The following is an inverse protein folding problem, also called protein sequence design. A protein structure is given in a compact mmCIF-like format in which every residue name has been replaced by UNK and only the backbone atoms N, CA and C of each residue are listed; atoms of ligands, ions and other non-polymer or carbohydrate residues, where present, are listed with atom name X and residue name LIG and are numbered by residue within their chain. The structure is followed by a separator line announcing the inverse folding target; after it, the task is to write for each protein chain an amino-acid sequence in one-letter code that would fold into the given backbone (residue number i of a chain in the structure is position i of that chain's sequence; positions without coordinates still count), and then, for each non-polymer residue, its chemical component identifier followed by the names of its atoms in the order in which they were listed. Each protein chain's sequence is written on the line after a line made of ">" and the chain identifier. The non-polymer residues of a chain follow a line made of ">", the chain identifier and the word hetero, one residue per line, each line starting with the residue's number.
data_IF_671418120400
#
_entry.id   IF_671418120400
#
_cell.length_a   1.000
_cell.length_b   1.000
_cell.length_c   1.000
_cell.angle_alpha   90.00
_cell.angle_beta   90.00
_cell.angle_gamma   90.00
#
_symmetry.space_group_name_H-M   'P 1'
#
loop_
_entity.id
_entity.type
_entity.pdbx_description
1 polymer ?
#
# COMPACT_ATOMS: atom_id res chain seq x y z
N UNK A 1 -20.66 0.35 8.56
CA UNK A 1 -19.98 2.00 7.88
C UNK A 1 -19.75 1.66 6.36
N UNK A 2 -20.01 2.38 5.78
CA UNK A 2 -19.79 2.31 4.07
C UNK A 2 -17.88 2.73 3.97
N UNK A 3 -17.44 2.00 3.15
CA UNK A 3 -16.19 1.92 3.00
C UNK A 3 -15.42 2.94 2.64
N UNK A 4 -16.39 4.29 1.58
CA UNK A 4 -15.64 5.14 1.39
C UNK A 4 -16.01 6.00 2.71
N UNK A 5 -16.85 6.35 3.37
CA UNK A 5 -16.78 7.42 4.20
C UNK A 5 -16.30 7.00 5.78
N UNK A 6 -16.18 5.45 5.63
CA UNK A 6 -15.30 5.31 7.03
C UNK A 6 -13.38 5.69 6.79
N UNK A 7 -13.17 5.21 5.43
CA UNK A 7 -11.65 5.56 5.02
C UNK A 7 -11.52 7.18 5.31
N UNK A 8 -12.75 7.60 4.71
CA UNK A 8 -12.43 9.30 5.00
C UNK A 8 -12.65 9.76 6.17
N UNK A 9 -13.06 9.30 6.96
CA UNK A 9 -13.59 9.99 8.38
C UNK A 9 -12.02 9.43 8.92
N UNK A 10 -11.50 8.28 8.64
CA UNK A 10 -10.21 7.65 9.29
C UNK A 10 -8.60 8.97 9.01
N UNK A 11 -8.73 9.34 7.44
CA UNK A 11 -8.04 10.06 7.16
C UNK A 11 -7.61 11.28 6.92
N UNK A 12 -9.24 11.79 7.29
CA UNK A 12 -9.45 13.13 7.83
C UNK A 12 -8.66 13.83 8.98
N UNK A 13 -9.24 12.45 10.15
CA UNK A 13 -8.96 12.44 11.37
C UNK A 13 -7.51 12.37 11.66
N UNK A 14 -7.31 11.34 11.16
CA UNK A 14 -5.37 11.16 11.25
C UNK A 14 -4.69 11.83 10.38
N UNK A 15 -5.06 12.77 9.18
CA UNK A 15 -3.90 14.23 8.62
C UNK A 15 -4.50 14.84 9.19
N UNK A 16 -5.43 15.08 10.18
CA UNK A 16 -5.61 16.91 11.07
C UNK A 16 -4.57 16.59 12.20
N UNK A 17 -4.54 15.33 13.04
CA UNK A 17 -3.88 15.44 14.48
C UNK A 17 -2.27 15.87 13.93
N UNK A 18 -2.17 14.84 12.43
CA UNK A 18 -0.66 14.80 12.42
C UNK A 18 -0.20 16.47 11.83
N UNK A 19 -1.03 17.00 11.31
CA UNK A 19 -0.90 18.40 10.75
C UNK A 19 -0.65 19.49 11.97
N UNK A 20 -1.70 18.98 12.81
CA UNK A 20 -1.39 19.82 14.24
C UNK A 20 -0.23 19.66 15.23
N UNK A 21 0.07 18.91 15.05
CA UNK A 21 1.36 17.86 15.67
C UNK A 21 2.59 18.50 14.77
N UNK A 22 2.95 18.45 13.73
CA UNK A 22 3.98 19.34 12.83
C UNK A 22 3.61 21.06 12.95
N UNK A 23 2.89 21.02 12.84
CA UNK A 23 2.40 22.66 13.42
C UNK A 23 3.15 23.07 14.84
N UNK A 24 2.49 22.25 15.90
CA UNK A 24 2.98 22.67 17.25
C UNK A 24 4.72 22.19 16.89
N UNK A 25 5.32 21.31 16.20
CA UNK A 25 6.66 21.20 15.88
C UNK A 25 7.74 22.41 15.39
N UNK A 26 6.40 23.38 14.92
CA UNK A 26 7.52 24.72 14.01
C UNK A 26 7.39 23.91 12.66
N UNK A 27 7.32 22.71 12.12
CA UNK A 27 7.54 22.79 10.84
C UNK A 27 6.46 23.36 9.67
N UNK A 28 7.33 23.67 8.71
CA UNK A 28 6.56 24.18 7.53
C UNK A 28 5.39 23.38 6.86
N UNK A 29 4.25 23.84 7.04
CA UNK A 29 2.91 23.08 6.54
C UNK A 29 2.24 23.57 4.92
N UNK A 30 2.65 24.94 4.54
CA UNK A 30 2.66 25.27 3.52
C UNK A 30 3.67 25.33 2.39
N UNK A 31 3.56 24.66 0.83
CA UNK A 31 4.59 24.29 0.06
C UNK A 31 3.70 25.13 -1.27
N UNK A 32 4.55 25.35 -2.47
CA UNK A 32 4.33 25.54 -3.99
C UNK A 32 2.76 24.75 -4.60
N UNK A 33 2.12 25.56 -4.84
CA UNK A 33 0.42 24.53 -5.41
C UNK A 33 1.18 23.26 -5.99
N UNK A 34 1.74 23.41 -7.14
CA UNK A 34 2.65 21.82 -7.87
C UNK A 34 2.81 20.82 -6.65
N UNK A 35 3.59 21.42 -5.70
CA UNK A 35 4.18 20.16 -4.23
C UNK A 35 3.15 19.69 -3.99
N UNK A 36 2.18 20.90 -3.23
CA UNK A 36 0.58 20.26 -2.88
C UNK A 36 -0.29 19.42 -3.08
N UNK A 37 -0.42 19.81 -5.01
CA UNK A 37 -0.97 18.66 -6.21
C UNK A 37 -0.62 17.49 -6.20
N UNK A 38 0.78 17.24 -6.45
CA UNK A 38 1.61 16.23 -6.07
C UNK A 38 1.51 14.83 -4.72
N UNK A 39 1.32 16.31 -3.90
CA UNK A 39 0.86 15.60 -2.07
C UNK A 39 -0.08 14.75 -2.39
N UNK A 40 -0.86 15.50 -2.82
CA UNK A 40 -2.87 14.83 -2.97
C UNK A 40 -2.91 13.78 -3.89
N UNK A 41 -2.18 13.96 -5.07
CA UNK A 41 -2.29 12.61 -5.81
C UNK A 41 -1.90 11.55 -5.40
N UNK A 42 -0.38 11.85 -5.09
CA UNK A 42 0.26 10.62 -4.39
C UNK A 42 -0.96 9.71 -3.27
N UNK A 43 -1.06 10.71 -2.28
CA UNK A 43 -1.96 10.60 -0.88
C UNK A 43 -3.58 9.62 -1.39
N UNK A 44 -4.00 10.48 -3.10
CA UNK A 44 -5.15 9.95 -3.62
C UNK A 44 -4.83 8.13 -4.09
N UNK A 45 -3.66 7.95 -4.66
CA UNK A 45 -3.40 6.55 -5.58
C UNK A 45 -3.08 5.67 -3.92
N UNK A 46 -2.38 6.42 -3.17
CA UNK A 46 -1.71 5.26 -1.95
C UNK A 46 -3.34 5.26 -1.37
N UNK A 47 -3.79 6.16 -0.75
CA UNK A 47 -4.77 6.00 0.25
C UNK A 47 -6.18 5.57 -0.46
N UNK A 48 -6.56 6.18 -1.15
CA UNK A 48 -7.98 5.87 -2.14
C UNK A 48 -7.90 4.85 -2.70
N UNK A 49 -7.36 4.82 -3.55
CA UNK A 49 -6.98 3.80 -4.43
C UNK A 49 -6.55 2.91 -4.29
N UNK A 50 -5.80 2.35 -3.72
CA UNK A 50 -5.11 1.44 -2.55
C UNK A 50 -6.17 0.63 -1.47
N UNK A 51 -6.87 1.74 -0.72
CA UNK A 51 -8.02 1.06 0.36
C UNK A 51 -9.00 0.55 -0.38
N UNK A 52 -9.50 1.72 -1.25
CA UNK A 52 -10.83 1.32 -1.51
C UNK A 52 -11.06 -0.11 -2.23
N UNK A 53 -10.17 -0.21 -3.29
CA UNK A 53 -9.92 -1.72 -4.14
C UNK A 53 -10.44 -2.76 -2.91
N UNK A 54 -9.03 -2.81 -2.36
CA UNK A 54 -9.46 -3.67 -1.21
C UNK A 54 -10.39 -3.64 -0.32
N UNK A 55 -10.95 -2.61 0.30
CA UNK A 55 -12.59 -2.84 1.31
C UNK A 55 -13.39 -3.44 0.07
N UNK A 56 -13.36 -3.38 -0.62
CA UNK A 56 -14.42 -3.56 -1.87
C UNK A 56 -14.09 -5.05 -2.19
N UNK A 57 -13.10 -5.51 -2.48
CA UNK A 57 -12.73 -6.85 -2.69
C UNK A 57 -13.40 -7.97 -1.26
N UNK A 58 -12.68 -7.41 -0.37
CA UNK A 58 -13.53 -8.25 1.29
C UNK A 58 -14.95 -8.03 1.20
N UNK A 59 -15.42 -7.25 0.46
CA UNK A 59 -17.12 -7.86 0.79
C UNK A 59 -17.36 -9.42 -0.41
N UNK A 60 -16.80 -9.50 -0.86
CA UNK A 60 -16.96 -11.20 -1.62
C UNK A 60 -15.99 -11.93 -1.49
N UNK A 61 -14.53 -11.55 -1.06
CA UNK A 61 -13.57 -12.33 -1.04
C UNK A 61 -12.87 -12.00 0.30
N UNK A 62 -12.74 -13.42 1.04
CA UNK A 62 -11.81 -13.75 2.35
C UNK A 62 -11.18 -12.79 2.80
N UNK A 63 -10.56 -12.29 3.89
CA UNK A 63 -9.78 -11.80 4.11
C UNK A 63 -8.63 -11.95 3.95
N UNK A 64 -7.99 -13.24 4.59
CA UNK A 64 -6.76 -13.53 4.06
C UNK A 64 -6.45 -13.66 2.75
N UNK A 65 -7.51 -14.30 1.67
CA UNK A 65 -7.13 -14.37 0.37
C UNK A 65 -6.88 -12.98 -0.28
N UNK A 66 -8.13 -11.91 -0.09
CA UNK A 66 -7.48 -10.19 -0.44
C UNK A 66 -6.16 -10.26 0.06
N UNK A 67 -5.51 -10.17 1.35
CA UNK A 67 -4.53 -9.82 1.98
C UNK A 67 -3.34 -10.41 1.24
N UNK A 68 -3.50 -12.10 0.81
CA UNK A 68 -2.29 -12.40 0.08
C UNK A 68 -2.83 -11.96 -1.40
N UNK A 69 -3.69 -11.39 -2.10
CA UNK A 69 -3.31 -10.64 -3.26
C UNK A 69 -2.91 -9.50 -3.25
N UNK A 70 -2.76 -8.81 -1.75
CA UNK A 70 -1.96 -7.23 -1.77
C UNK A 70 -0.64 -7.99 -1.92
N UNK A 71 -0.19 -9.07 -1.57
CA UNK A 71 1.68 -9.55 -2.13
C UNK A 71 1.92 -9.62 -3.28
N UNK A 72 1.13 -8.76 -4.66
CA UNK A 72 1.57 -8.74 -5.52
C UNK A 72 1.98 -7.45 -5.92
N UNK A 73 1.89 -6.37 -4.86
CA UNK A 73 2.73 -5.10 -5.02
C UNK A 73 4.16 -4.94 -5.40
N UNK A 74 4.70 -6.04 -4.46
CA UNK A 74 6.65 -6.14 -5.12
C UNK A 74 6.05 -6.10 -6.68
N UNK A 75 5.93 -7.55 -7.12
CA UNK A 75 5.56 -7.62 -8.68
C UNK A 75 5.40 -6.79 -9.46
N UNK A 76 4.50 -6.13 -9.12
CA UNK A 76 4.32 -4.62 -10.04
C UNK A 76 5.40 -3.25 -9.90
N UNK A 77 5.89 -3.18 -8.55
CA UNK A 77 6.94 -2.41 -8.53
C UNK A 77 7.83 -3.32 -9.11
N UNK A 78 8.41 -3.79 -9.18
CA UNK A 78 9.28 -4.70 -9.57
C UNK A 78 9.25 -4.29 -11.22
N UNK A 79 7.87 -4.28 -12.07
CA UNK A 79 7.73 -4.79 -13.30
C UNK A 79 7.54 -3.01 -13.79
N UNK A 80 7.19 -2.29 -12.73
CA UNK A 80 7.36 -0.94 -13.38
C UNK A 80 8.60 -0.18 -13.04
N UNK A 81 9.48 -0.62 -12.37
CA UNK A 81 11.32 0.12 -12.21
C UNK A 81 11.59 -0.66 -13.63
N UNK A 82 11.44 -2.18 -14.58
CA UNK A 82 11.75 -2.40 -15.03
C UNK A 82 11.46 -1.23 -16.49
N UNK A 83 10.20 -0.70 -16.56
CA UNK A 83 9.68 0.10 -17.76
C UNK A 83 10.22 1.14 -17.44
N UNK A 84 10.67 1.57 -16.64
CA UNK A 84 11.18 3.13 -16.43
C UNK A 84 12.13 3.45 -16.89
N UNK A 85 12.65 4.50 -17.12
CA UNK A 85 14.19 5.39 -17.85
C UNK A 85 14.82 5.53 -16.26
N UNK A 86 16.08 4.70 -16.15
CA UNK A 86 16.70 4.71 -15.06
C UNK A 86 16.41 3.41 -13.65
N UNK A 87 15.27 2.65 -13.86
CA UNK A 87 14.95 1.90 -13.44
C UNK A 87 16.19 0.77 -13.23
N UNK A 88 15.78 -0.08 -12.15
CA UNK A 88 16.77 -1.03 -11.61
C UNK A 88 16.88 -2.53 -12.33
N UNK A 89 17.93 -2.98 -13.17
CA UNK A 89 17.59 -4.44 -13.90
C UNK A 89 17.52 -5.63 -12.74
N UNK A 90 17.00 -5.84 -13.05
CA UNK A 90 16.36 -7.38 -12.27
C UNK A 90 17.24 -8.29 -12.52
N UNK A 91 17.89 -8.85 -11.69
CA UNK A 91 19.02 -9.91 -11.59
C UNK A 91 17.69 -11.39 -11.90
N UNK A 92 19.14 -12.12 -11.80
CA UNK A 92 18.21 -13.43 -12.53
C UNK A 92 17.82 -14.33 -11.30
N UNK A 93 17.69 -14.02 -10.55
CA UNK A 93 17.09 -14.22 -9.12
C UNK A 93 15.56 -13.58 -8.86
N UNK A 94 15.68 -11.99 -9.51
CA UNK A 94 14.57 -11.05 -9.42
C UNK A 94 13.67 -11.57 -10.75
N UNK A 95 13.85 -12.67 -11.76
CA UNK A 95 13.38 -12.77 -12.85
C UNK A 95 12.52 -14.13 -12.09
N UNK A 96 13.54 -15.03 -11.58
CA UNK A 96 12.74 -16.30 -10.96
C UNK A 96 11.15 -16.26 -9.81
N UNK A 97 12.10 -15.40 -9.21
CA UNK A 97 11.04 -14.55 -7.91
C UNK A 97 9.82 -13.62 -8.77
N UNK A 98 10.12 -12.93 -9.90
CA UNK A 98 9.09 -12.70 -10.58
C UNK A 98 8.15 -13.60 -11.43
N UNK A 99 8.33 -14.65 -11.75
CA UNK A 99 7.56 -15.95 -12.28
C UNK A 99 6.82 -16.56 -11.33
N UNK A 100 7.23 -17.11 -10.57
CA UNK A 100 6.96 -17.68 -8.96
C UNK A 100 5.70 -17.18 -8.47
N UNK A 101 6.10 -15.65 -8.22
CA UNK A 101 4.80 -14.51 -7.84
C UNK A 101 3.68 -15.02 -8.56
N UNK A 102 3.77 -14.21 -10.26
CA UNK A 102 3.17 -14.94 -10.83
C UNK A 102 1.97 -15.83 -10.94
N UNK A 103 2.77 -17.18 -11.00
CA UNK A 103 2.77 -19.02 -10.40
C UNK A 103 1.28 -18.68 -9.78
N UNK A 104 2.21 -17.83 -8.31
CA UNK A 104 1.63 -18.24 -6.84
C UNK A 104 0.46 -17.39 -6.54
N UNK A 105 0.41 -16.52 -7.26
CA UNK A 105 -0.69 -15.52 -7.82
C UNK A 105 -2.33 -16.00 -8.52
N UNK A 106 -1.85 -16.51 -9.98
CA UNK A 106 -2.56 -17.02 -10.43
C UNK A 106 -2.90 -18.76 -9.90
N UNK A 107 -2.38 -19.58 -9.35
CA UNK A 107 -2.74 -20.41 -8.10
C UNK A 107 -3.44 -19.97 -6.89
N UNK A 108 -3.55 -18.94 -6.43
CA UNK A 108 -4.45 -18.71 -5.68
C UNK A 108 -5.51 -17.77 -5.69
N UNK A 109 -5.63 -17.08 -7.08
CA UNK A 109 -7.01 -16.30 -8.16
C UNK A 109 -7.70 -17.60 -8.44
N UNK A 110 -7.08 -18.65 -8.76
CA UNK A 110 -7.61 -19.41 -10.10
C UNK A 110 -9.26 -19.99 -9.67
N UNK A 111 -9.30 -20.51 -8.50
CA UNK A 111 -10.89 -20.95 -7.97
C UNK A 111 -11.47 -19.90 -8.19
N UNK A 112 -11.30 -18.46 -7.86
CA UNK A 112 -12.00 -17.95 -7.75
C UNK A 112 -12.68 -17.07 -9.26
N UNK A 113 -11.24 -17.26 -9.73
CA UNK A 113 -11.62 -16.67 -11.56
C UNK A 113 -12.61 -17.48 -12.14
N UNK A 114 -12.29 -18.63 -11.74
CA UNK A 114 -13.18 -20.21 -12.51
C UNK A 114 -14.64 -19.93 -11.71
N UNK A 115 -14.81 -19.45 -10.81
CA UNK A 115 -16.26 -19.39 -9.97
C UNK A 115 -17.19 -17.98 -10.96
N UNK A 116 -16.29 -17.00 -11.12
CA UNK A 116 -16.85 -15.66 -11.89
C UNK A 116 -17.03 -16.05 -13.29
N UNK A 117 -16.08 -16.50 -13.57
CA UNK A 117 -16.08 -17.06 -15.55
C UNK A 117 -17.60 -17.84 -15.24
N UNK A 118 -18.15 -18.46 -14.54
CA UNK A 118 -19.22 -19.36 -14.37
C UNK A 118 -20.49 -19.05 -14.05
N UNK A 119 -19.93 -18.01 -13.62
CA UNK A 119 -21.39 -16.85 -13.42
C UNK A 119 -21.52 -16.08 -12.62
N UNK A 120 -20.21 -15.93 -11.06
CA UNK A 120 -20.18 -15.32 -10.53
C UNK A 120 -19.36 -13.79 -10.71
N UNK A 121 -20.13 -12.92 -11.27
CA UNK A 121 -19.34 -11.64 -11.68
C UNK A 121 -19.07 -10.66 -10.82
N UNK A 122 -19.67 -10.60 -9.68
CA UNK A 122 -19.57 -9.89 -8.51
C UNK A 122 -18.00 -10.10 -8.16
N UNK A 123 -17.46 -11.97 -8.38
CA UNK A 123 -16.16 -11.98 -7.49
C UNK A 123 -14.80 -11.63 -8.54
N UNK A 124 -15.06 -11.56 -9.85
CA UNK A 124 -14.73 -11.32 -11.17
C UNK A 124 -14.39 -9.50 -11.04
N UNK A 125 -15.54 -8.79 -10.36
CA UNK A 125 -15.55 -7.27 -10.18
C UNK A 125 -14.77 -7.31 -8.54
N UNK A 126 -14.56 -8.04 -7.91
CA UNK A 126 -13.69 -7.91 -6.70
C UNK A 126 -12.62 -8.30 -6.74
N UNK A 127 -11.96 -8.88 -7.80
CA UNK A 127 -10.47 -9.20 -7.99
C UNK A 127 -10.49 -8.13 -9.13
N UNK A 128 -11.07 -7.96 -9.58
CA UNK A 128 -10.07 -6.59 -10.37
C UNK A 128 -10.01 -5.69 -10.04
N UNK A 129 -10.72 -5.23 -9.03
CA UNK A 129 -10.24 -4.45 -8.34
C UNK A 129 -9.60 -4.06 -6.65
N UNK A 130 -9.54 -5.44 -6.65
CA UNK A 130 -8.18 -5.63 -5.58
C UNK A 130 -6.80 -5.43 -6.42
N UNK A 131 -6.38 -5.77 -7.40
CA UNK A 131 -5.29 -5.79 -8.43
C UNK A 131 -5.23 -4.34 -9.01
N UNK A 132 -6.31 -3.10 -8.89
CA UNK A 132 -6.56 -2.50 -9.29
C UNK A 132 -6.09 -1.11 -8.06
N UNK A 133 -6.16 -1.53 -6.78
CA UNK A 133 -5.99 -1.25 -5.65
C UNK A 133 -4.69 -1.44 -5.54
N UNK A 134 -3.96 -2.56 -5.27
CA UNK A 134 -2.65 -2.45 -5.24
C UNK A 134 -1.82 -1.77 -6.43
N UNK A 135 -1.84 -1.95 -7.75
CA UNK A 135 -1.04 -1.17 -8.85
C UNK A 135 -1.52 0.03 -8.65
N UNK A 136 -2.82 0.50 -8.03
CA UNK A 136 -2.24 2.24 -7.57
C UNK A 136 -1.66 2.44 -6.60
N UNK A 137 -1.39 1.39 -5.37
CA UNK A 137 -0.50 1.91 -4.08
C UNK A 137 0.73 1.77 -4.61
N UNK A 138 1.10 0.86 -5.82
CA UNK A 138 2.27 0.24 -6.62
C UNK A 138 2.94 2.11 -7.00
N UNK A 139 1.96 2.71 -7.88
CA UNK A 139 2.21 3.63 -8.31
C UNK A 139 2.84 5.15 -7.73
N UNK A 140 1.40 4.70 -7.02
CA UNK A 140 1.72 6.01 -5.78
C UNK A 140 3.03 5.80 -5.01
N UNK A 141 3.63 4.66 -4.58
CA UNK A 141 4.85 4.58 -4.11
C UNK A 141 6.29 4.77 -4.51
N UNK A 142 5.97 4.75 -6.00
CA UNK A 142 7.15 4.79 -7.01
C UNK A 142 7.01 6.28 -6.91
N UNK A 143 6.00 6.72 -7.26
CA UNK A 143 5.94 8.24 -7.61
C UNK A 143 6.15 9.31 -6.47
N UNK A 144 5.72 8.83 -4.99
CA UNK A 144 6.13 9.48 -4.04
C UNK A 144 7.96 9.51 -3.93
N UNK A 145 8.65 8.13 -4.23
CA UNK A 145 10.04 7.89 -3.77
C UNK A 145 10.60 8.88 -4.89
N UNK A 146 10.09 8.82 -6.34
CA UNK A 146 10.92 9.79 -7.36
C UNK A 146 10.80 10.96 -7.55
N UNK A 147 9.47 11.45 -6.97
CA UNK A 147 9.38 12.70 -6.82
C UNK A 147 10.34 13.67 -5.96
N UNK A 148 10.85 13.23 -4.99
CA UNK A 148 11.76 13.80 -3.97
C UNK A 148 11.38 15.39 -3.78
N UNK A 149 10.18 15.14 -3.38
CA UNK A 149 9.65 16.59 -2.37
C UNK A 149 10.71 17.06 -1.86
N UNK A 150 10.27 18.79 -1.34
CA UNK A 150 11.74 18.88 -0.63
C UNK A 150 11.04 19.25 0.64
N UNK A 151 10.08 18.31 1.08
CA UNK A 151 9.25 18.20 2.20
C UNK A 151 9.17 16.85 3.35
N UNK A 152 8.90 17.44 4.56
CA UNK A 152 9.04 16.86 5.64
C UNK A 152 8.25 15.19 5.58
N UNK A 153 8.82 14.21 5.50
CA UNK A 153 7.76 13.07 5.67
C UNK A 153 6.37 12.81 5.96
N UNK A 154 6.48 13.62 7.58
CA UNK A 154 4.94 13.76 8.70
C UNK A 154 4.49 14.56 7.50
N UNK A 155 4.49 15.85 7.52
CA UNK A 155 4.17 16.74 6.60
C UNK A 155 3.59 16.17 5.12
N UNK A 156 4.32 15.18 4.81
CA UNK A 156 3.74 14.89 3.44
C UNK A 156 2.71 14.00 3.60
N UNK A 157 2.60 13.05 4.84
CA UNK A 157 2.18 12.00 5.04
C UNK A 157 0.61 12.59 5.72
N UNK A 158 0.88 13.77 6.40
CA UNK A 158 -0.18 14.70 6.74
C UNK A 158 -1.28 15.02 5.48
N UNK A 159 -0.91 15.87 4.62
CA UNK A 159 -1.15 16.35 3.93
C UNK A 159 -1.65 15.17 2.91
N UNK A 160 -1.39 14.11 2.13
CA UNK A 160 -1.88 12.94 1.51
C UNK A 160 -2.99 12.36 2.26
N UNK A 161 -3.16 11.80 3.79
CA UNK A 161 -3.96 11.50 3.95
C UNK A 161 -5.49 12.52 4.14
N UNK A 162 -5.02 13.60 4.42
CA UNK A 162 -6.02 14.86 4.32
C UNK A 162 -6.58 14.84 3.38
N UNK A 163 -5.93 14.80 1.92
CA UNK A 163 -6.09 14.93 0.31
C UNK A 163 -7.48 13.57 0.06
N UNK A 164 -6.55 12.65 0.30
CA UNK A 164 -7.61 11.29 0.43
C UNK A 164 -8.64 11.17 1.19
N UNK A 165 -8.77 11.87 2.67
CA UNK A 165 -9.61 11.51 3.36
C UNK A 165 -11.00 12.58 2.95
N UNK A 166 -10.37 13.80 2.48
CA UNK A 166 -11.77 14.91 1.98
C UNK A 166 -12.29 14.16 0.60
N UNK A 167 -11.21 13.67 -0.43
CA UNK A 167 -12.14 13.03 -1.85
C UNK A 167 -12.88 11.93 -1.67
N UNK A 168 -12.35 11.31 -0.23
CA UNK A 168 -13.08 9.76 -0.48
C UNK A 168 -14.34 10.06 0.82
N UNK A 169 -14.60 11.10 1.73
CA UNK A 169 -15.79 11.76 2.51
C UNK A 169 -16.91 12.28 1.39
N UNK A 170 -15.89 13.04 -0.06
CA UNK A 170 -17.15 13.86 -0.97
C UNK A 170 -17.41 12.77 -1.76
N UNK A 171 -16.91 11.90 -2.46
CA UNK A 171 -17.24 10.60 -3.13
C UNK A 171 -17.94 9.59 -2.75
N UNK A 172 -18.08 9.42 -1.20
CA UNK A 172 -19.06 8.84 -0.50
C UNK A 172 -20.18 9.77 -0.27
N UNK A 173 -20.27 10.85 -0.47
CA UNK A 173 -21.33 11.73 0.07
C UNK A 173 -21.81 12.05 -1.00
N UNK A 174 -21.51 11.79 -2.32
CA UNK A 174 -21.85 12.04 -3.96
C UNK A 174 -22.30 10.55 -4.17
N UNK A 175 -22.04 9.54 -3.23
CA UNK A 175 -22.26 8.08 -4.10
C UNK A 175 -23.79 8.04 -2.67
N UNK A 176 -24.37 9.11 -1.92
CA UNK A 176 -25.39 9.11 -1.34
C UNK A 176 -25.12 8.11 -0.01
N UNK A 177 -23.52 7.55 0.90
CA UNK A 177 -23.77 6.69 1.62
C UNK A 177 -23.65 7.14 3.02
N UNK A 178 -24.48 8.33 3.32
CA UNK A 178 -24.55 8.58 4.44
C UNK A 178 -25.89 8.06 5.30
N UNK A 179 -26.89 7.46 4.80
CA UNK A 179 -28.02 6.82 5.04
C UNK A 179 -27.50 5.20 6.10
N UNK A 180 -26.27 5.15 5.50
CA UNK A 180 -25.50 3.21 6.07
C UNK A 180 -24.79 3.43 6.88
N UNK A 181 -23.90 5.12 7.20
CA UNK A 181 -23.44 5.71 8.08
C UNK A 181 -23.67 5.42 9.65
N UNK A 182 -23.90 4.54 10.40
CA UNK A 182 -24.10 4.02 11.95
C UNK A 182 -22.42 4.22 12.76
N UNK A 183 -22.66 5.04 13.59
CA UNK A 183 -21.96 4.32 14.41
C UNK A 183 -22.04 3.81 15.74
N UNK A 184 -21.15 2.55 15.81
CA UNK A 184 -21.46 1.86 16.95
C UNK A 184 -20.38 1.76 17.82
N UNK A 185 -20.25 0.90 19.09
CA UNK A 185 -18.61 1.02 19.99
C UNK A 185 -17.98 0.55 19.30
N UNK A 186 -18.29 -0.60 18.26
CA UNK A 186 -16.95 -1.65 17.76
C UNK A 186 -16.54 -0.81 16.75
N UNK A 187 -17.62 -0.08 15.65
CA UNK A 187 -16.73 0.45 14.73
C UNK A 187 -16.35 1.75 14.86
N UNK A 188 -16.64 2.53 16.05
CA UNK A 188 -15.68 3.26 16.99
C UNK A 188 -14.64 3.24 17.60
N UNK A 189 -14.52 1.78 18.10
CA UNK A 189 -13.00 1.15 18.43
C UNK A 189 -12.35 0.63 17.76
N UNK A 190 -12.90 -0.20 15.84
CA UNK A 190 -12.00 -0.05 14.74
C UNK A 190 -11.33 1.27 14.20
N UNK A 191 -12.53 2.52 14.44
CA UNK A 191 -11.76 3.69 13.69
C UNK A 191 -10.64 4.04 14.59
N UNK A 192 -10.58 4.63 15.91
CA UNK A 192 -9.87 4.62 17.05
C UNK A 192 -8.35 4.02 16.56
N UNK A 193 -8.73 2.51 16.72
CA UNK A 193 -7.34 1.70 16.07
C UNK A 193 -6.46 1.63 14.71
N UNK A 194 -7.62 2.01 13.51
CA UNK A 194 -6.91 2.48 12.78
C UNK A 194 -6.62 3.81 12.22
N UNK A 195 -7.11 4.45 12.82
CA UNK A 195 -6.48 5.87 13.06
C UNK A 195 -5.18 6.04 14.05
N UNK A 196 -4.89 5.74 14.83
CA UNK A 196 -3.43 5.43 15.59
C UNK A 196 -2.67 4.54 14.97
N UNK A 197 -2.69 2.99 14.61
CA UNK A 197 -1.91 2.31 14.78
C UNK A 197 -1.62 2.29 12.61
N UNK A 198 -2.89 2.39 12.32
CA UNK A 198 -2.51 2.18 10.78
C UNK A 198 -2.59 3.42 10.06
N UNK A 199 -3.13 4.39 10.45
CA UNK A 199 -2.52 6.04 9.90
C UNK A 199 -1.29 6.40 10.10
N UNK A 200 -2.00 7.35 11.55
CA UNK A 200 -0.38 7.75 12.70
C UNK A 200 0.77 7.04 12.43
N UNK A 201 0.66 5.78 12.73
CA UNK A 201 1.84 4.95 12.95
C UNK A 201 2.22 4.56 11.97
N UNK A 202 1.54 3.55 11.38
CA UNK A 202 2.06 2.75 10.13
C UNK A 202 1.93 3.71 8.95
N UNK A 203 1.25 4.42 8.56
CA UNK A 203 1.38 4.90 7.06
C UNK A 203 2.67 6.18 7.14
N UNK A 204 2.67 6.92 8.11
CA UNK A 204 3.13 7.96 8.41
C UNK A 204 5.23 7.34 8.40
N UNK A 205 5.22 6.09 9.05
CA UNK A 205 6.41 5.42 8.85
C UNK A 205 6.30 4.27 7.74
N UNK A 206 5.85 4.60 6.78
CA UNK A 206 5.55 4.11 5.59
C UNK A 206 6.13 5.37 4.70
N UNK A 207 5.63 6.40 5.01
CA UNK A 207 6.23 7.28 4.03
C UNK A 207 7.46 7.93 3.84
N UNK A 208 7.93 7.86 5.55
CA UNK A 208 9.47 7.81 6.17
C UNK A 208 10.29 6.65 5.38
N UNK A 209 10.16 5.63 5.51
CA UNK A 209 11.08 4.47 4.89
C UNK A 209 11.31 4.38 3.30
N UNK A 210 9.75 5.33 2.90
CA UNK A 210 9.88 4.80 1.44
C UNK A 210 11.04 6.37 0.72
N UNK A 211 11.01 7.28 1.54
CA UNK A 211 12.00 8.04 1.48
C UNK A 211 13.36 8.36 1.64
N UNK A 212 13.71 7.51 2.78
CA UNK A 212 15.10 6.76 3.16
C UNK A 212 15.11 5.47 2.60
N UNK A 213 14.34 4.52 2.31
CA UNK A 213 14.84 3.51 1.87
C UNK A 213 14.81 2.84 0.50
N UNK A 214 15.08 2.38 -0.10
CA UNK A 214 15.00 1.62 -1.61
C UNK A 214 13.12 0.95 -1.51
N UNK A 215 12.81 1.16 -2.42
CA UNK A 215 11.04 0.91 -2.33
C UNK A 215 10.89 -0.59 -2.06
N UNK A 216 12.01 -1.81 -2.69
CA UNK A 216 12.07 -3.06 -2.81
C UNK A 216 12.27 -3.25 -1.33
N UNK A 217 13.15 -3.07 -0.62
CA UNK A 217 13.01 -3.14 1.44
C UNK A 217 11.96 -2.75 1.62
N UNK A 218 11.65 -1.58 1.31
CA UNK A 218 10.45 -1.32 2.20
C UNK A 218 8.88 -2.23 2.20
N UNK A 219 9.01 -2.37 0.98
CA UNK A 219 7.69 -3.55 0.99
C UNK A 219 7.96 -5.00 1.05
N UNK A 220 8.89 -5.37 1.92
CA UNK A 220 9.55 -6.40 2.49
C UNK A 220 8.31 -6.83 3.28
N UNK A 221 6.99 -5.76 4.31
CA UNK A 221 6.48 -5.94 4.68
C UNK A 221 5.18 -7.13 4.39
N UNK A 222 5.58 -7.00 2.95
CA UNK A 222 4.28 -7.50 2.39
C UNK A 222 4.19 -8.80 2.48
N UNK A 223 5.66 -9.90 3.20
CA UNK A 223 5.82 -10.63 3.70
C UNK A 223 4.81 -11.47 4.59
N UNK A 224 4.80 -10.23 6.12
CA UNK A 224 4.50 -10.55 6.85
C UNK A 224 3.48 -10.40 7.05
N UNK A 225 2.54 -9.72 6.25
CA UNK A 225 1.28 -9.54 5.83
C UNK A 225 0.68 -10.51 5.94
N UNK A 226 1.04 -11.23 4.78
CA UNK A 226 -0.56 -12.66 4.34
C UNK A 226 0.35 -13.90 5.43
N UNK A 227 1.00 -13.59 6.42
CA UNK A 227 1.34 -14.86 7.40
C UNK A 227 0.42 -14.61 8.69
N UNK A 228 0.63 -12.97 8.89
CA UNK A 228 -0.30 -12.65 10.43
C UNK A 228 -1.70 -12.47 9.73
N UNK A 229 -2.08 -12.16 8.49
CA UNK A 229 -3.45 -12.54 8.04
C UNK A 229 -4.19 -13.89 7.74
N UNK A 230 -3.57 -14.75 7.88
CA UNK A 230 -4.06 -16.02 7.25
C UNK A 230 -4.12 -16.72 8.94
N UNK A 231 -3.24 -15.95 9.73
CA UNK A 231 -3.51 -16.53 11.38
C UNK A 231 -4.38 -16.10 11.86
N UNK A 232 -4.43 -14.06 11.96
CA UNK A 232 -5.38 -13.74 12.61
C UNK A 232 -7.42 -14.93 11.66
N UNK A 233 -6.96 -14.80 9.99
CA UNK A 233 -8.23 -15.44 9.71
C UNK A 233 -8.28 -17.02 10.30
N UNK A 234 -7.87 -17.64 10.90
CA UNK A 234 -8.15 -18.95 11.10
C UNK A 234 -8.05 -18.61 12.72
N UNK A 235 -7.49 -18.09 13.52
CA UNK A 235 -7.64 -18.14 14.86
C UNK A 235 -9.19 -16.78 15.39
N UNK A 236 -9.09 -15.93 14.78
CA UNK A 236 -10.49 -15.40 14.70
C UNK A 236 -11.58 -15.14 13.93
N UNK A 237 -11.48 -15.53 12.56
CA UNK A 237 -12.69 -15.59 12.04
C UNK A 237 -12.94 -17.21 11.73
N UNK A 238 -12.40 -18.06 11.83
CA UNK A 238 -12.43 -19.29 11.57
C UNK A 238 -12.37 -20.04 10.43
N UNK A 239 -11.98 -19.45 9.12
CA UNK A 239 -11.62 -19.10 8.03
C UNK A 239 -11.30 -20.67 7.62
N UNK A 240 -11.15 -21.58 6.55
CA UNK A 240 -10.14 -22.49 7.09
C UNK A 240 -9.89 -22.87 5.37
N UNK A 241 -8.37 -21.62 5.01
CA UNK A 241 -7.93 -22.09 3.60
C UNK A 241 -7.79 -23.39 3.04
N UNK A 242 -8.10 -23.34 1.43
CA UNK A 242 -7.45 -24.52 0.61
C UNK A 242 -6.46 -24.98 0.22
N UNK A 243 -5.88 -26.33 -0.12
CA UNK A 243 -4.65 -26.64 -0.66
C UNK A 243 -4.33 -25.80 -1.54
N UNK A 244 -5.11 -25.14 -2.07
CA UNK A 244 -4.71 -24.26 -3.42
C UNK A 244 -4.05 -22.92 -3.21
N UNK A 245 -4.77 -22.56 -1.81
CA UNK A 245 -4.66 -21.25 -1.27
C UNK A 245 -3.62 -21.40 -0.57
N UNK A 246 -2.84 -22.62 -0.11
CA UNK A 246 -1.98 -23.09 0.16
C UNK A 246 -0.75 -23.04 -0.27
N UNK A 247 -0.93 -23.70 -1.60
CA UNK A 247 0.23 -23.11 -2.46
C UNK A 247 0.72 -22.06 -3.00
N UNK A 248 -0.22 -20.97 -3.08
CA UNK A 248 -0.32 -19.78 -4.07
C UNK A 248 0.02 -18.85 -3.16
N UNK A 249 -0.20 -19.07 -2.02
CA UNK A 249 0.63 -18.50 -0.27
C UNK A 249 2.31 -18.61 -0.43
N UNK A 250 2.53 -20.12 -0.29
CA UNK A 250 4.16 -20.10 -0.41
C UNK A 250 4.63 -19.85 -1.37
N UNK A 251 3.67 -20.05 -3.04
CA UNK A 251 4.78 -19.27 -3.71
C UNK A 251 4.92 -18.29 -3.97
N UNK A 252 3.83 -17.40 -3.28
CA UNK A 252 4.37 -15.81 -3.49
C UNK A 252 5.26 -15.44 -2.17
N UNK A 253 5.24 -15.75 -0.90
CA UNK A 253 6.40 -15.96 0.38
C UNK A 253 7.67 -16.13 -0.55
N UNK A 254 7.73 -17.21 -1.19
CA UNK A 254 9.06 -17.17 -2.12
C UNK A 254 9.81 -16.52 -3.24
N UNK A 255 8.63 -16.43 -3.89
CA UNK A 255 8.93 -14.90 -5.02
C UNK A 255 9.37 -13.97 -4.32
N UNK A 256 8.76 -13.78 -3.67
CA UNK A 256 8.48 -12.05 -2.68
C UNK A 256 10.49 -11.77 -1.89
N UNK A 257 10.48 -12.75 -1.21
CA UNK A 257 11.58 -13.76 -0.83
C UNK A 257 13.10 -13.74 -1.85
N UNK A 258 12.89 -14.18 -2.92
CA UNK A 258 13.56 -14.14 -3.58
C UNK A 258 14.07 -12.83 -4.76
N UNK A 259 12.64 -11.56 -4.89
CA UNK A 259 12.92 -10.34 -5.44
C UNK A 259 13.93 -9.83 -4.36
N UNK A 260 13.90 -9.53 -3.24
CA UNK A 260 13.87 -8.70 -2.06
C UNK A 260 15.16 -9.12 -2.11
N UNK A 261 16.06 -10.17 -1.52
CA UNK A 261 17.37 -10.89 -1.46
C UNK A 261 18.37 -10.76 -2.90
N UNK A 262 17.47 -10.46 -4.18
CA UNK A 262 18.33 -10.18 -5.81
C UNK A 262 18.84 -9.09 -4.74
N UNK A 263 20.20 -8.76 -4.83
CA UNK A 263 20.86 -7.75 -4.55
C UNK A 263 20.90 -6.79 -5.94
N UNK A 264 20.18 -5.40 -5.62
CA UNK A 264 20.12 -4.65 -6.70
C UNK A 264 21.26 -4.11 -6.58
N UNK A 265 22.10 -4.13 -7.68
CA UNK A 265 23.25 -2.93 -7.80
C UNK A 265 23.09 -1.77 -8.36
N UNK A 266 23.31 -1.02 -7.29
CA UNK A 266 22.74 0.23 -7.27
C UNK A 266 23.92 1.12 -7.87
N UNK A 267 23.90 1.07 -9.45
CA UNK A 267 24.59 2.01 -10.26
C UNK A 267 24.53 3.53 -9.69
N UNK A 268 25.32 4.23 -8.89
CA UNK A 268 25.31 5.83 -9.07
C UNK A 268 25.00 6.00 -7.93
N UNK A 269 25.21 5.44 -6.60
CA UNK A 269 24.52 6.16 -5.34
C UNK A 269 25.68 7.61 -5.55
N UNK A 270 25.12 8.74 -5.08
CA UNK A 270 25.80 9.57 -4.32
C UNK A 270 26.99 9.44 -3.23
N UNK A 271 27.96 9.02 -3.01
CA UNK A 271 28.85 9.11 -2.11
C UNK A 271 28.27 9.84 -0.79
N UNK A 272 28.04 9.36 0.33
CA UNK A 272 27.41 10.13 1.75
C UNK A 272 27.97 11.45 1.77
N UNK A 273 27.89 12.57 1.68
CA UNK A 273 28.19 13.98 1.79
C UNK A 273 29.64 13.48 3.00
N UNK A 274 29.22 12.73 3.99
CA UNK A 274 30.21 12.74 5.05
C UNK A 274 31.56 11.99 4.84
N UNK A 275 31.71 11.94 3.59
CA UNK A 275 33.41 10.37 3.07
C UNK A 275 34.38 11.50 2.44
N UNK A 276 33.39 12.90 1.90
CA UNK A 276 34.23 14.37 1.31
C UNK A 276 34.98 14.82 2.18
N UNK A 277 34.62 14.90 3.52
CA UNK A 277 35.46 16.09 4.46
C UNK A 277 36.28 14.91 4.90
N UNK A 278 37.05 14.09 4.60
CA UNK A 278 38.08 13.04 5.03
C UNK A 278 39.21 12.86 4.15
N UNK A 279 38.99 13.94 3.32
CA UNK A 279 40.43 13.54 2.34
C UNK A 279 41.40 15.02 3.06
N UNK A 280 42.27 14.18 2.99
CA UNK A 280 43.62 15.16 3.74
C UNK A 280 43.70 16.21 2.55
N UNK A 281 43.87 17.71 2.72
CA UNK A 281 44.61 18.26 1.79
C UNK A 281 45.86 18.13 1.18
N UNK A 282 45.41 18.40 -0.21
CA UNK A 282 46.83 18.30 -1.28
C UNK A 282 47.74 19.42 -1.19
#
# INVERSE_FOLDING_TARGET
>A
MPALLFSGTRFVIAGAILLVWCRWRGMRLVWPPKTMWLLGLIGLLLLTGGNVGLVYAEKTIPSGLASLAQAVVPLFVALIELALPGGEPLPRRGWLGLLLGFAGLDALLWPSIQSGIRGDRALLWAIAALLAGALSWTVGSILSRRARLPVNSFVAAAWQMLAAGIFSTALGTALGQWPQFHVNVRSAGSLAYLITAGSLLGYTGFIYLIEHVPVAKVTSYAYVNPLVAVLLGILLLHERPNTAEFVGMAGIVVAVFLMTTAQVKIKGQPRPVGELEQLPPE
#
